data_IF_340215452182
#
_entry.id   IF_340215452182
#
_cell.length_a   1.000
_cell.length_b   1.000
_cell.length_c   1.000
_cell.angle_alpha   90.00
_cell.angle_beta   90.00
_cell.angle_gamma   90.00
#
_symmetry.space_group_name_H-M   'P 1'
#
loop_
_entity.id
_entity.type
_entity.pdbx_description
1 polymer ?
#
# COMPACT_ATOMS: atom_id res chain seq x y z
N UNK A 1 -1.64 8.77 2.56
CA UNK A 1 -0.99 7.91 3.37
C UNK A 1 0.13 8.51 4.36
N UNK A 2 0.76 9.53 3.35
CA UNK A 2 1.93 10.28 4.12
C UNK A 2 1.88 10.72 5.77
N UNK A 3 0.43 10.99 6.00
CA UNK A 3 -0.03 11.78 6.86
C UNK A 3 -0.65 10.84 8.35
N UNK A 4 -0.72 9.50 7.65
CA UNK A 4 -1.98 9.19 8.34
C UNK A 4 -0.94 7.50 8.74
N UNK A 5 -0.40 6.97 7.81
CA UNK A 5 0.32 5.82 8.02
C UNK A 5 1.22 5.83 9.27
N UNK A 6 1.51 6.52 9.50
CA UNK A 6 3.09 6.84 10.81
C UNK A 6 2.23 6.51 12.01
N UNK A 7 1.35 6.72 12.11
CA UNK A 7 0.15 6.49 13.26
C UNK A 7 -0.16 5.03 13.63
N UNK A 8 0.22 4.44 12.67
CA UNK A 8 -0.24 2.25 12.06
C UNK A 8 1.29 2.42 12.03
N UNK A 9 2.27 2.65 11.79
CA UNK A 9 3.41 2.34 11.23
C UNK A 9 4.07 1.04 12.23
N UNK A 10 3.59 0.87 13.21
CA UNK A 10 3.95 -0.34 13.99
C UNK A 10 3.58 -1.60 14.26
N UNK A 11 2.14 -1.71 13.38
CA UNK A 11 1.15 -2.24 13.34
C UNK A 11 0.43 -3.02 12.01
N UNK A 12 0.63 -1.90 11.23
CA UNK A 12 0.52 -2.10 9.76
C UNK A 12 1.35 -2.18 8.37
N UNK A 13 2.23 -2.58 8.12
CA UNK A 13 2.87 -2.66 7.17
C UNK A 13 2.27 -2.43 5.59
N UNK A 14 2.65 -1.52 5.22
CA UNK A 14 2.59 -0.69 3.88
C UNK A 14 3.72 -0.43 3.34
N UNK A 15 3.85 -0.91 1.54
CA UNK A 15 4.81 -1.38 0.66
C UNK A 15 4.57 -0.60 0.18
N UNK A 16 5.46 0.47 -0.73
CA UNK A 16 5.08 0.79 -1.80
C UNK A 16 5.44 0.02 -3.50
N UNK A 17 4.68 -0.46 -4.52
CA UNK A 17 4.81 -1.75 -5.03
C UNK A 17 4.93 -0.32 -6.05
N UNK A 18 6.67 -0.81 -6.98
CA UNK A 18 6.98 -0.42 -8.09
C UNK A 18 6.26 -1.16 -9.04
N UNK A 19 5.86 -0.60 -9.99
CA UNK A 19 5.77 -1.82 -11.33
C UNK A 19 6.21 -1.24 -13.07
N UNK A 20 6.81 -0.06 -12.43
CA UNK A 20 7.36 0.47 -13.80
C UNK A 20 8.60 -1.06 -14.23
N UNK A 21 8.61 -0.96 -16.01
CA UNK A 21 10.21 -1.90 -16.04
C UNK A 21 11.36 -0.87 -16.11
N UNK A 22 11.06 0.10 -16.85
CA UNK A 22 11.64 1.17 -16.63
C UNK A 22 12.49 2.26 -15.53
N UNK A 23 11.96 1.48 -14.27
CA UNK A 23 12.28 2.45 -13.00
C UNK A 23 13.21 0.83 -12.43
N UNK A 24 14.19 1.45 -11.82
CA UNK A 24 15.23 0.52 -10.90
C UNK A 24 14.26 0.45 -9.03
N UNK A 25 14.62 -0.63 -9.11
CA UNK A 25 14.25 -0.38 -7.04
C UNK A 25 14.67 1.05 -6.30
N UNK A 26 15.98 0.77 -6.41
CA UNK A 26 17.25 2.06 -6.13
C UNK A 26 16.83 3.69 -6.35
N UNK A 27 16.27 3.55 -8.05
CA UNK A 27 15.40 4.85 -8.20
C UNK A 27 14.28 5.63 -7.17
N UNK A 28 13.43 4.45 -6.83
CA UNK A 28 12.02 4.14 -6.33
C UNK A 28 12.65 4.74 -4.91
N UNK A 29 13.50 4.11 -4.41
CA UNK A 29 14.17 3.98 -2.73
C UNK A 29 14.69 5.26 -2.59
N UNK A 30 15.44 6.01 -3.70
CA UNK A 30 15.95 7.16 -3.54
C UNK A 30 15.08 8.22 -3.87
N UNK A 31 13.47 8.30 -4.29
CA UNK A 31 12.96 8.97 -4.43
C UNK A 31 12.02 8.76 -2.93
N UNK A 32 11.52 7.94 -2.27
CA UNK A 32 10.84 7.74 -1.09
C UNK A 32 11.91 8.45 -0.20
N UNK A 33 12.78 8.38 -0.06
CA UNK A 33 13.56 8.99 1.05
C UNK A 33 14.00 10.53 0.50
N UNK A 34 13.60 10.74 -0.25
CA UNK A 34 13.99 12.08 -0.89
C UNK A 34 12.90 12.96 -0.88
N UNK A 35 11.22 12.38 -0.85
CA UNK A 35 10.37 12.57 -0.33
C UNK A 35 9.76 12.47 1.21
N UNK A 36 10.50 11.73 1.91
CA UNK A 36 10.54 11.62 3.36
C UNK A 36 9.36 10.68 3.53
N UNK A 37 8.87 9.61 2.90
CA UNK A 37 8.43 8.57 2.72
C UNK A 37 8.96 7.23 3.67
N UNK A 38 8.17 6.94 4.73
CA UNK A 38 8.78 5.83 5.92
C UNK A 38 8.52 4.78 5.49
N UNK A 39 7.53 4.40 4.54
CA UNK A 39 7.62 2.93 3.89
C UNK A 39 8.07 2.35 2.96
N UNK A 40 9.12 1.16 3.33
CA UNK A 40 8.99 0.69 2.06
C UNK A 40 9.22 0.67 0.82
N UNK A 41 9.70 0.01 -0.22
CA UNK A 41 8.99 0.20 -1.77
C UNK A 41 9.85 -1.24 -1.57
N UNK A 42 8.81 -2.23 -2.93
CA UNK A 42 9.35 -3.38 -3.28
C UNK A 42 8.90 -3.65 -4.91
N UNK A 43 9.41 -4.64 -5.51
CA UNK A 43 8.91 -4.88 -6.96
C UNK A 43 8.06 -5.75 -7.11
N UNK A 44 7.35 -5.66 -8.24
CA UNK A 44 5.68 -6.96 -8.28
C UNK A 44 6.53 -8.15 -9.55
N UNK A 45 5.76 -8.96 -9.63
CA UNK A 45 5.36 -9.28 -10.94
C UNK A 45 4.54 -9.12 -11.92
N UNK A 46 4.49 -8.89 -12.92
CA UNK A 46 3.32 -8.49 -13.85
C UNK A 46 2.19 -9.22 -13.93
N UNK A 47 2.78 -10.34 -13.54
CA UNK A 47 1.29 -11.51 -13.56
C UNK A 47 0.86 -11.38 -12.14
N UNK A 48 1.24 -11.01 -10.68
CA UNK A 48 0.53 -10.42 -9.53
C UNK A 48 -0.14 -9.45 -10.22
N UNK A 49 -0.17 -8.91 -10.43
CA UNK A 49 -1.02 -6.86 -10.89
C UNK A 49 -2.17 -7.49 -11.83
N UNK A 50 -1.56 -8.09 -12.98
CA UNK A 50 -2.59 -8.77 -13.42
C UNK A 50 -4.39 -9.59 -12.78
N UNK A 51 -3.64 -10.64 -11.95
CA UNK A 51 -4.37 -11.72 -11.15
C UNK A 51 -5.26 -10.68 -9.88
N UNK A 52 -4.54 -9.90 -9.53
CA UNK A 52 -4.87 -8.62 -8.86
C UNK A 52 -5.77 -7.31 -9.25
N UNK A 53 -5.82 -7.54 -10.47
CA UNK A 53 -6.89 -6.81 -11.75
C UNK A 53 -6.44 -5.46 -10.98
N UNK A 54 -5.10 -5.02 -11.10
CA UNK A 54 -4.61 -3.57 -10.69
C UNK A 54 -4.67 -3.35 -12.68
N UNK A 55 -5.45 -2.28 -13.09
CA UNK A 55 -5.59 -1.55 -14.19
C UNK A 55 -5.01 -0.08 -14.41
N UNK A 56 -4.86 0.16 -13.23
CA UNK A 56 -4.69 1.74 -12.94
C UNK A 56 -3.34 2.43 -11.99
N UNK A 57 -2.63 3.29 -11.98
CA UNK A 57 -1.44 3.69 -11.08
C UNK A 57 -3.09 4.82 -10.49
N UNK A 58 -3.22 5.23 -9.10
CA UNK A 58 -2.59 4.73 -8.29
C UNK A 58 -3.60 3.78 -7.26
N UNK A 59 -3.28 2.76 -7.55
CA UNK A 59 -4.02 1.33 -7.11
C UNK A 59 -3.53 1.42 -5.75
N UNK A 60 -4.27 1.23 -4.24
CA UNK A 60 -4.13 0.45 -3.13
C UNK A 60 -5.02 -0.40 -2.70
N UNK A 61 -4.42 -1.54 -2.09
CA UNK A 61 -5.16 -2.55 -1.96
C UNK A 61 -5.06 -2.85 -0.49
N UNK A 62 -5.90 -3.40 0.14
CA UNK A 62 -5.90 -3.33 1.86
C UNK A 62 -5.73 -5.20 1.90
N UNK A 63 -4.96 -5.52 2.60
CA UNK A 63 -5.09 -7.16 3.16
C UNK A 63 -4.82 -7.38 4.36
N UNK A 64 -5.82 -8.42 5.09
CA UNK A 64 -5.59 -8.82 6.25
C UNK A 64 -4.64 -9.74 6.81
N UNK A 65 -4.41 -10.40 7.75
CA UNK A 65 -3.42 -11.52 8.60
C UNK A 65 -3.89 -12.57 7.46
N UNK A 66 -4.61 -13.19 6.93
CA UNK A 66 -5.07 -14.20 6.22
C UNK A 66 -4.71 -14.04 4.83
N UNK A 67 -4.40 -13.03 4.44
CA UNK A 67 -3.66 -12.14 2.71
C UNK A 67 -5.51 -11.96 2.23
N UNK A 68 -6.50 -11.93 3.03
CA UNK A 68 -7.53 -12.03 2.37
C UNK A 68 -7.79 -10.18 1.81
N UNK A 69 -8.17 -9.64 0.34
CA UNK A 69 -8.63 -8.49 0.11
C UNK A 69 -9.59 -7.67 1.27
N UNK A 70 -9.55 -7.05 2.26
CA UNK A 70 -10.72 -6.33 2.78
C UNK A 70 -10.96 -4.97 1.68
N UNK A 71 -9.98 -4.23 1.59
CA UNK A 71 -10.29 -3.37 0.67
C UNK A 71 -9.68 -2.74 -0.46
N UNK A 72 -10.07 -2.00 -1.33
CA UNK A 72 -9.43 -1.60 -2.62
C UNK A 72 -9.80 -0.13 -3.06
N UNK A 73 -8.99 0.82 -3.49
CA UNK A 73 -9.35 1.95 -3.57
C UNK A 73 -8.39 2.55 -4.78
N UNK A 74 -8.91 3.68 -5.95
CA UNK A 74 -8.45 3.78 -7.49
C UNK A 74 -7.31 5.47 -6.80
N UNK A 75 -6.95 5.73 -7.41
CA UNK A 75 -6.51 7.34 -7.32
C UNK A 75 -7.14 8.06 -7.07
N UNK A 76 -6.93 8.86 -5.69
CA UNK A 76 -7.71 9.79 -5.22
C UNK A 76 -8.62 9.30 -4.25
N UNK A 77 -9.36 8.06 -4.48
CA UNK A 77 -10.81 7.52 -3.98
C UNK A 77 -9.80 6.54 -2.35
N UNK A 78 -10.97 6.93 -0.97
CA UNK A 78 -10.42 7.04 0.17
C UNK A 78 -9.85 7.88 0.29
N UNK A 79 -10.47 8.55 1.01
CA UNK A 79 -9.98 10.22 1.96
C UNK A 79 -9.24 9.17 2.98
N UNK A 80 -8.69 10.32 3.48
CA UNK A 80 -7.93 10.31 5.05
C UNK A 80 -8.47 9.43 6.14
N UNK A 81 -10.23 9.84 6.49
CA UNK A 81 -11.18 9.30 7.04
C UNK A 81 -11.24 7.61 6.68
N UNK A 82 -11.72 7.75 5.47
CA UNK A 82 -11.72 5.99 4.85
C UNK A 82 -10.44 5.47 5.20
N UNK A 83 -9.57 5.64 4.83
CA UNK A 83 -8.24 4.85 5.46
C UNK A 83 -7.89 4.62 6.53
N UNK A 84 -8.03 5.72 7.52
CA UNK A 84 -8.00 5.58 8.81
C UNK A 84 -8.81 4.08 9.30
N UNK A 85 -10.56 4.48 9.08
CA UNK A 85 -11.41 3.30 9.30
C UNK A 85 -10.72 1.68 8.63
N UNK A 86 -10.09 1.88 7.53
CA UNK A 86 -9.87 0.40 6.76
C UNK A 86 -8.72 0.50 7.72
N UNK A 87 -7.84 0.98 8.31
CA UNK A 87 -6.48 0.29 9.03
C UNK A 87 -7.39 0.00 10.27
N UNK A 88 -8.01 0.79 10.81
CA UNK A 88 -8.37 0.26 12.49
C UNK A 88 -9.43 -1.22 11.83
N UNK A 89 -9.92 -1.64 11.26
CA UNK A 89 -10.62 -2.76 10.72
C UNK A 89 -9.77 -3.98 10.32
N UNK A 90 -8.33 -3.83 10.15
CA UNK A 90 -7.65 -4.48 9.78
C UNK A 90 -6.83 -4.71 11.00
N UNK A 91 -6.71 -3.87 11.86
CA UNK A 91 -6.34 -3.85 13.18
C UNK A 91 -7.36 -5.58 14.18
N UNK A 92 -8.94 -5.12 13.94
CA UNK A 92 -9.19 -5.76 14.28
C UNK A 92 -9.23 -7.26 14.01
N UNK A 93 -9.53 -7.68 12.66
CA UNK A 93 -9.56 -8.59 12.23
C UNK A 93 -8.28 -9.56 12.51
N UNK A 94 -6.80 -8.59 12.66
CA UNK A 94 -5.67 -9.10 13.51
C UNK A 94 -5.78 -10.25 15.06
N UNK A 95 -7.14 -9.78 15.48
CA UNK A 95 -7.36 -10.16 17.12
C UNK A 95 -8.49 -11.28 16.65
N UNK A 96 -8.61 -11.91 15.89
CA UNK A 96 -10.00 -13.14 15.64
C UNK A 96 -9.34 -14.11 15.62
#
# INVERSE_FOLDING_TARGET
MKDLWPEYADRIDFYAIGQSPFESLEKLESYAQKEGYLWPVAEIDPKTLKDLKVLQQSTKIALDHQGVITYRAGYADGGVDKWRQVFDELLERTGS
#
